data_IF_153870912432
#
_entry.id   IF_153870912432
#
_cell.length_a   1.000
_cell.length_b   1.000
_cell.length_c   1.000
_cell.angle_alpha   90.00
_cell.angle_beta   90.00
_cell.angle_gamma   90.00
#
_symmetry.space_group_name_H-M   'P 1'
#
loop_
_entity.id
_entity.type
_entity.pdbx_description
1 polymer ?
2 polymer ?
3 polymer ?
4 water ?
#
loop_
_entity_poly.entity_id
_entity_poly.type
_entity_poly.pdbx_seq_one_letter_code
_entity_poly.pdbx_strand_id
2 'polydeoxyribonucleotide' '(DG)(DA)(DA)(DT)(DC)(DA)(DC)(DA)(DA)(DA)(DT)(DC)(DA)(DC)(DA)(DA)(DG)(DC)' ?
3 'polydeoxyribonucleotide' '(DC)(DT)(DT)(DG)(DT)(DG)(DA)(DT)(DT)(DT)(DG)(DT)(DG)(DA)(DT)(DT)(DC)(DG)' ?
#
# COMPACT_ATOMS: atom_id res chain seq x y z
N UNK A 5 -15.42 9.77 -21.01
CA UNK A 5 -14.11 10.34 -21.45
C UNK A 5 -13.02 9.26 -21.29
N UNK A 6 -11.82 9.55 -21.81
CA UNK A 6 -10.72 8.58 -21.75
C UNK A 6 -10.15 8.47 -20.31
N UNK A 7 -9.69 7.28 -19.94
CA UNK A 7 -9.22 7.02 -18.57
C UNK A 7 -8.22 5.86 -18.54
N UNK A 8 -7.09 6.09 -17.88
CA UNK A 8 -6.08 5.07 -17.74
C UNK A 8 -6.48 3.99 -16.75
N UNK A 9 -5.65 2.96 -16.64
CA UNK A 9 -5.97 1.80 -15.80
C UNK A 9 -4.91 1.55 -14.74
N UNK A 10 -5.26 0.74 -13.75
CA UNK A 10 -4.35 0.40 -12.66
C UNK A 10 -4.51 -1.07 -12.25
N UNK A 11 -3.40 -1.81 -12.20
CA UNK A 11 -3.45 -3.25 -11.90
C UNK A 11 -3.76 -3.52 -10.43
N UNK A 12 -4.69 -4.43 -10.19
CA UNK A 12 -5.02 -4.85 -8.84
C UNK A 12 -5.12 -6.38 -8.75
N UNK A 13 -5.14 -6.88 -7.53
CA UNK A 13 -5.33 -8.30 -7.29
C UNK A 13 -6.79 -8.59 -6.94
N UNK A 14 -7.32 -9.69 -7.48
CA UNK A 14 -8.59 -10.28 -7.00
C UNK A 14 -8.44 -11.75 -6.78
N UNK A 15 -9.26 -12.26 -5.89
CA UNK A 15 -9.26 -13.66 -5.56
C UNK A 15 -9.51 -14.49 -6.84
N UNK A 16 -8.77 -15.57 -6.98
CA UNK A 16 -8.81 -16.37 -8.19
C UNK A 16 -10.23 -16.91 -8.51
N UNK A 17 -10.91 -17.47 -7.51
CA UNK A 17 -12.19 -18.14 -7.75
C UNK A 17 -13.21 -17.19 -8.32
N UNK A 18 -13.23 -15.98 -7.78
CA UNK A 18 -14.18 -14.99 -8.22
C UNK A 18 -13.86 -14.53 -9.65
N UNK A 19 -12.58 -14.36 -9.94
CA UNK A 19 -12.15 -14.00 -11.26
C UNK A 19 -12.66 -15.03 -12.31
N UNK A 20 -12.46 -16.31 -12.00
CA UNK A 20 -12.87 -17.40 -12.87
C UNK A 20 -14.36 -17.33 -13.23
N UNK A 21 -15.20 -17.18 -12.23
CA UNK A 21 -16.63 -17.06 -12.47
C UNK A 21 -16.93 -16.03 -13.53
N UNK A 22 -16.28 -14.86 -13.41
CA UNK A 22 -16.48 -13.80 -14.37
C UNK A 22 -15.91 -14.17 -15.74
N UNK A 23 -14.79 -14.86 -15.71
CA UNK A 23 -14.14 -15.29 -16.94
C UNK A 23 -15.00 -16.25 -17.73
N UNK A 24 -15.50 -17.27 -17.06
CA UNK A 24 -16.38 -18.24 -17.68
C UNK A 24 -17.64 -17.58 -18.22
N UNK A 25 -18.29 -16.76 -17.40
CA UNK A 25 -19.52 -16.12 -17.81
C UNK A 25 -19.31 -15.16 -19.00
N UNK A 26 -18.24 -14.36 -18.98
CA UNK A 26 -18.03 -13.42 -20.09
C UNK A 26 -17.68 -14.14 -21.42
N UNK A 27 -16.91 -15.22 -21.34
CA UNK A 27 -16.59 -16.01 -22.52
C UNK A 27 -17.84 -16.72 -23.04
N UNK A 28 -18.74 -17.03 -22.14
CA UNK A 28 -19.96 -17.75 -22.46
C UNK A 28 -20.96 -16.83 -23.16
N UNK A 29 -21.15 -15.63 -22.59
CA UNK A 29 -22.26 -14.75 -23.01
C UNK A 29 -21.83 -13.34 -23.43
N UNK A 30 -20.55 -13.18 -23.78
CA UNK A 30 -20.06 -11.89 -24.30
C UNK A 30 -19.46 -11.01 -23.21
N UNK A 31 -18.63 -10.05 -23.60
CA UNK A 31 -17.97 -9.14 -22.65
C UNK A 31 -16.57 -9.59 -22.29
N UNK A 32 -15.91 -8.83 -21.44
CA UNK A 32 -14.61 -9.19 -20.94
C UNK A 32 -14.55 -8.98 -19.45
N UNK A 33 -13.54 -9.55 -18.81
CA UNK A 33 -13.41 -9.49 -17.35
C UNK A 33 -13.29 -8.04 -16.86
N UNK A 34 -12.49 -7.24 -17.57
CA UNK A 34 -12.21 -5.87 -17.16
C UNK A 34 -13.48 -5.04 -17.01
N UNK A 35 -14.27 -4.97 -18.08
CA UNK A 35 -15.58 -4.33 -18.04
C UNK A 35 -16.29 -4.62 -16.74
N UNK A 36 -16.34 -5.90 -16.37
CA UNK A 36 -17.11 -6.32 -15.23
C UNK A 36 -16.45 -5.87 -13.94
N UNK A 37 -15.15 -6.05 -13.83
CA UNK A 37 -14.44 -5.63 -12.64
C UNK A 37 -14.70 -4.13 -12.35
N UNK A 38 -14.55 -3.32 -13.40
CA UNK A 38 -14.83 -1.88 -13.31
C UNK A 38 -16.23 -1.62 -12.76
N UNK A 39 -17.22 -2.29 -13.33
CA UNK A 39 -18.58 -2.09 -12.91
C UNK A 39 -18.77 -2.49 -11.44
N UNK A 40 -18.19 -3.61 -11.06
CA UNK A 40 -18.27 -4.07 -9.67
C UNK A 40 -17.65 -3.05 -8.74
N UNK A 41 -16.51 -2.51 -9.15
CA UNK A 41 -15.81 -1.55 -8.33
C UNK A 41 -16.63 -0.29 -8.16
N UNK A 42 -17.06 0.28 -9.28
CA UNK A 42 -17.91 1.47 -9.25
C UNK A 42 -19.09 1.29 -8.34
N UNK A 43 -19.77 0.16 -8.48
CA UNK A 43 -20.97 -0.08 -7.71
C UNK A 43 -20.67 -0.20 -6.24
N UNK A 44 -19.53 -0.77 -5.91
CA UNK A 44 -19.08 -0.83 -4.52
C UNK A 44 -18.82 0.58 -3.96
N UNK A 45 -18.28 1.45 -4.79
CA UNK A 45 -17.95 2.79 -4.35
C UNK A 45 -19.21 3.61 -4.24
N UNK A 46 -20.11 3.46 -5.21
CA UNK A 46 -21.43 4.10 -5.11
C UNK A 46 -22.16 3.68 -3.86
N UNK A 47 -21.99 2.43 -3.46
CA UNK A 47 -22.66 1.91 -2.29
C UNK A 47 -22.04 2.40 -0.98
N UNK A 48 -20.72 2.21 -0.84
CA UNK A 48 -20.05 2.50 0.43
C UNK A 48 -19.39 3.87 0.51
N UNK A 49 -19.11 4.46 -0.65
CA UNK A 49 -18.39 5.72 -0.70
C UNK A 49 -19.04 6.72 -1.69
N UNK A 50 -20.35 6.89 -1.58
CA UNK A 50 -21.11 7.64 -2.57
C UNK A 50 -20.60 9.07 -2.76
N UNK A 51 -20.12 9.67 -1.69
CA UNK A 51 -19.48 11.00 -1.72
C UNK A 51 -18.30 11.10 -2.70
N UNK A 52 -17.57 10.00 -2.87
CA UNK A 52 -16.24 10.05 -3.50
C UNK A 52 -16.25 10.17 -5.02
N UNK A 53 -17.33 9.76 -5.66
CA UNK A 53 -17.40 9.83 -7.13
C UNK A 53 -18.09 11.11 -7.59
N UNK B 1 -12.80 -23.68 5.74
CA UNK B 1 -12.33 -22.80 4.63
C UNK B 1 -10.94 -23.24 4.17
N UNK B 2 -10.78 -24.54 3.96
CA UNK B 2 -9.52 -25.07 3.46
C UNK B 2 -9.27 -24.51 2.06
N UNK B 3 -10.29 -24.59 1.21
CA UNK B 3 -10.22 -24.10 -0.16
C UNK B 3 -9.81 -22.63 -0.18
N UNK B 4 -10.40 -21.85 0.73
CA UNK B 4 -10.20 -20.42 0.77
C UNK B 4 -8.87 -20.04 1.41
N UNK B 5 -8.40 -20.89 2.32
CA UNK B 5 -7.14 -20.63 3.01
C UNK B 5 -5.96 -20.72 2.05
N UNK B 6 -6.10 -21.54 1.01
CA UNK B 6 -5.05 -21.69 0.00
C UNK B 6 -5.45 -21.10 -1.35
N UNK B 7 -6.49 -20.29 -1.34
CA UNK B 7 -6.91 -19.58 -2.54
C UNK B 7 -5.89 -18.51 -2.93
N UNK B 8 -5.51 -18.47 -4.20
CA UNK B 8 -4.56 -17.47 -4.71
C UNK B 8 -5.23 -16.29 -5.41
N UNK B 9 -4.45 -15.58 -6.22
CA UNK B 9 -4.92 -14.33 -6.83
C UNK B 9 -4.74 -14.32 -8.35
N UNK B 10 -5.65 -13.63 -8.99
CA UNK B 10 -5.48 -13.21 -10.36
C UNK B 10 -5.24 -11.70 -10.29
N UNK B 11 -4.66 -11.11 -11.34
CA UNK B 11 -4.64 -9.64 -11.42
C UNK B 11 -5.56 -9.13 -12.48
N UNK B 12 -6.01 -7.89 -12.30
CA UNK B 12 -6.89 -7.23 -13.26
C UNK B 12 -6.62 -5.73 -13.20
N UNK B 13 -6.83 -5.04 -14.31
CA UNK B 13 -6.50 -3.62 -14.40
C UNK B 13 -7.76 -2.77 -14.42
N UNK B 14 -7.98 -2.01 -13.35
CA UNK B 14 -9.18 -1.18 -13.23
C UNK B 14 -8.90 0.29 -13.54
N UNK B 15 -9.97 1.07 -13.70
CA UNK B 15 -9.83 2.52 -13.92
C UNK B 15 -9.05 3.16 -12.81
N UNK B 16 -8.10 4.00 -13.19
CA UNK B 16 -7.19 4.59 -12.25
C UNK B 16 -7.92 5.39 -11.23
N UNK B 17 -8.91 6.15 -11.67
CA UNK B 17 -9.59 7.05 -10.76
C UNK B 17 -10.39 6.29 -9.73
N UNK B 18 -10.96 5.15 -10.12
CA UNK B 18 -11.66 4.29 -9.18
C UNK B 18 -10.69 3.66 -8.21
N UNK B 19 -9.49 3.37 -8.71
CA UNK B 19 -8.43 2.82 -7.89
C UNK B 19 -7.93 3.88 -6.90
N UNK B 20 -7.78 5.10 -7.38
CA UNK B 20 -7.31 6.20 -6.53
C UNK B 20 -8.20 6.37 -5.30
N UNK B 21 -9.50 6.44 -5.52
CA UNK B 21 -10.47 6.53 -4.43
C UNK B 21 -10.24 5.47 -3.34
N UNK B 22 -10.11 4.20 -3.76
CA UNK B 22 -9.81 3.10 -2.82
C UNK B 22 -8.44 3.24 -2.18
N UNK B 23 -7.46 3.65 -2.96
CA UNK B 23 -6.11 3.83 -2.45
C UNK B 23 -6.13 4.80 -1.24
N UNK B 24 -6.93 5.85 -1.34
CA UNK B 24 -7.00 6.86 -0.29
C UNK B 24 -7.87 6.40 0.86
N UNK B 25 -9.01 5.79 0.55
CA UNK B 25 -9.90 5.35 1.60
C UNK B 25 -9.21 4.34 2.50
N UNK B 26 -8.56 3.33 1.91
CA UNK B 26 -7.92 2.29 2.72
C UNK B 26 -6.72 2.85 3.48
N UNK B 27 -5.95 3.71 2.84
CA UNK B 27 -4.90 4.45 3.55
C UNK B 27 -5.46 5.13 4.83
N UNK B 28 -6.58 5.86 4.67
CA UNK B 28 -7.21 6.59 5.79
C UNK B 28 -7.79 5.67 6.85
N UNK B 29 -8.65 4.74 6.43
CA UNK B 29 -9.49 3.97 7.35
C UNK B 29 -9.17 2.48 7.42
N UNK B 30 -8.11 2.05 6.75
CA UNK B 30 -7.61 0.68 6.91
C UNK B 30 -8.07 -0.27 5.81
N UNK B 31 -7.55 -1.51 5.87
CA UNK B 31 -7.75 -2.47 4.80
C UNK B 31 -6.77 -2.22 3.68
N UNK B 32 -7.06 -2.77 2.51
CA UNK B 32 -6.18 -2.61 1.37
C UNK B 32 -6.93 -2.83 0.07
N UNK B 33 -6.24 -2.67 -1.05
CA UNK B 33 -6.90 -2.69 -2.36
C UNK B 33 -7.52 -4.04 -2.70
N UNK B 34 -6.75 -5.11 -2.54
CA UNK B 34 -7.21 -6.46 -2.81
C UNK B 34 -8.51 -6.80 -2.03
N UNK B 35 -8.59 -6.37 -0.77
CA UNK B 35 -9.78 -6.64 0.05
C UNK B 35 -10.98 -5.98 -0.56
N UNK B 36 -10.83 -4.72 -0.92
CA UNK B 36 -11.90 -4.03 -1.57
C UNK B 36 -12.28 -4.77 -2.85
N UNK B 37 -11.31 -5.13 -3.68
CA UNK B 37 -11.61 -5.85 -4.92
C UNK B 37 -12.42 -7.12 -4.64
N UNK B 38 -11.97 -7.92 -3.68
CA UNK B 38 -12.62 -9.19 -3.37
C UNK B 38 -14.09 -8.96 -2.98
N UNK B 39 -14.31 -8.04 -2.05
CA UNK B 39 -15.66 -7.76 -1.57
C UNK B 39 -16.50 -7.19 -2.71
N UNK B 40 -15.95 -6.23 -3.42
CA UNK B 40 -16.65 -5.59 -4.51
C UNK B 40 -17.13 -6.62 -5.53
N UNK B 41 -16.28 -7.57 -5.84
CA UNK B 41 -16.61 -8.57 -6.83
C UNK B 41 -17.50 -9.69 -6.27
N UNK B 42 -17.36 -10.00 -4.99
CA UNK B 42 -18.24 -10.97 -4.36
C UNK B 42 -19.65 -10.46 -4.32
N UNK B 43 -19.79 -9.17 -4.01
CA UNK B 43 -21.09 -8.57 -3.89
C UNK B 43 -21.77 -8.43 -5.24
N UNK B 44 -20.97 -8.17 -6.27
CA UNK B 44 -21.50 -8.06 -7.63
C UNK B 44 -22.04 -9.40 -8.12
N UNK B 45 -21.28 -10.46 -7.90
CA UNK B 45 -21.71 -11.81 -8.29
C UNK B 45 -22.95 -12.23 -7.49
N UNK B 46 -22.89 -11.97 -6.19
CA UNK B 46 -24.00 -12.24 -5.31
C UNK B 46 -25.26 -11.52 -5.79
N UNK B 47 -25.05 -10.33 -6.37
CA UNK B 47 -26.15 -9.50 -6.85
C UNK B 47 -26.72 -10.01 -8.18
N UNK B 48 -25.86 -10.16 -9.18
CA UNK B 48 -26.29 -10.43 -10.56
C UNK B 48 -26.17 -11.89 -10.98
N UNK B 49 -25.37 -12.67 -10.26
CA UNK B 49 -25.05 -14.04 -10.66
C UNK B 49 -24.99 -15.01 -9.50
N UNK B 50 -26.00 -15.01 -8.64
CA UNK B 50 -25.95 -15.79 -7.40
C UNK B 50 -25.71 -17.29 -7.62
N UNK B 51 -26.15 -17.83 -8.75
CA UNK B 51 -26.03 -19.28 -9.00
C UNK B 51 -24.58 -19.74 -9.00
N UNK B 52 -23.66 -18.81 -9.27
CA UNK B 52 -22.28 -19.18 -9.55
C UNK B 52 -21.47 -19.34 -8.29
N UNK B 53 -21.86 -18.63 -7.24
CA UNK B 53 -21.25 -18.81 -5.93
C UNK B 53 -21.65 -20.14 -5.32
N UNK C 1 26.25 4.07 -5.06
CA UNK C 1 27.48 3.63 -4.30
C UNK C 1 27.41 2.16 -3.98
N UNK C 2 28.58 1.54 -3.87
CA UNK C 2 28.67 0.08 -3.85
C UNK C 2 27.70 -0.53 -2.88
N UNK C 3 27.70 -0.05 -1.65
CA UNK C 3 26.91 -0.66 -0.59
C UNK C 3 25.42 -0.45 -0.82
N UNK C 4 25.03 0.72 -1.24
CA UNK C 4 23.65 0.96 -1.62
C UNK C 4 23.28 0.11 -2.84
N UNK C 5 24.09 0.19 -3.89
CA UNK C 5 23.82 -0.54 -5.11
C UNK C 5 23.55 -2.01 -4.84
N UNK C 6 24.36 -2.62 -3.99
CA UNK C 6 24.48 -4.05 -3.95
C UNK C 6 23.64 -4.71 -2.87
N UNK C 7 23.52 -4.07 -1.72
CA UNK C 7 22.74 -4.63 -0.64
C UNK C 7 21.23 -4.46 -0.89
N UNK C 8 20.42 -5.11 -0.06
CA UNK C 8 18.99 -5.11 -0.25
C UNK C 8 18.33 -4.16 0.71
N UNK C 9 17.33 -4.64 1.43
CA UNK C 9 16.63 -3.86 2.40
C UNK C 9 16.55 -4.64 3.70
N UNK C 10 16.06 -3.98 4.72
CA UNK C 10 16.00 -4.57 6.03
C UNK C 10 14.78 -4.04 6.74
N UNK C 11 14.00 -4.94 7.34
CA UNK C 11 12.78 -4.54 8.03
C UNK C 11 13.10 -3.77 9.29
N UNK C 12 12.22 -2.83 9.62
CA UNK C 12 12.46 -1.86 10.65
C UNK C 12 11.12 -1.47 11.23
N UNK C 13 11.10 -1.12 12.52
CA UNK C 13 9.86 -0.73 13.20
C UNK C 13 9.76 0.78 13.34
N UNK C 14 8.52 1.29 13.31
CA UNK C 14 8.26 2.72 13.45
C UNK C 14 6.93 2.99 14.16
N UNK C 15 6.82 4.18 14.73
CA UNK C 15 5.56 4.69 15.24
C UNK C 15 4.43 4.62 14.20
N UNK C 16 3.32 3.98 14.58
CA UNK C 16 2.19 3.79 13.67
C UNK C 16 1.56 5.11 13.22
N UNK C 17 1.47 6.08 14.14
CA UNK C 17 0.83 7.36 13.83
C UNK C 17 1.62 8.17 12.79
N UNK C 18 2.93 8.13 12.88
CA UNK C 18 3.79 8.80 11.92
C UNK C 18 3.75 8.07 10.58
N UNK C 19 3.80 6.75 10.64
CA UNK C 19 3.69 5.95 9.45
C UNK C 19 2.41 6.29 8.71
N UNK C 20 1.32 6.35 9.47
CA UNK C 20 -0.01 6.59 8.90
C UNK C 20 -0.03 7.87 8.08
N UNK C 21 0.58 8.92 8.64
CA UNK C 21 0.62 10.21 7.98
C UNK C 21 1.25 10.10 6.60
N UNK C 22 2.32 9.32 6.49
CA UNK C 22 3.00 9.12 5.21
C UNK C 22 2.16 8.24 4.28
N UNK C 23 1.49 7.24 4.84
CA UNK C 23 0.67 6.35 4.01
C UNK C 23 -0.48 7.12 3.35
N UNK C 24 -1.12 8.01 4.11
CA UNK C 24 -2.18 8.85 3.56
C UNK C 24 -1.62 9.82 2.51
N UNK C 25 -0.57 10.51 2.86
CA UNK C 25 0.03 11.49 1.96
C UNK C 25 0.45 10.87 0.62
N UNK C 26 1.13 9.72 0.67
CA UNK C 26 1.52 9.03 -0.56
C UNK C 26 0.32 8.49 -1.32
N UNK C 27 -0.69 7.97 -0.61
CA UNK C 27 -1.93 7.56 -1.27
C UNK C 27 -2.56 8.73 -2.05
N UNK C 28 -2.69 9.89 -1.40
CA UNK C 28 -3.26 11.07 -2.06
C UNK C 28 -2.38 11.48 -3.20
N UNK C 29 -1.16 11.86 -2.88
CA UNK C 29 -0.24 12.36 -3.86
C UNK C 29 0.77 11.27 -4.19
N UNK C 30 1.77 11.57 -4.98
CA UNK C 30 2.59 10.47 -5.56
C UNK C 30 3.34 9.59 -4.54
N UNK C 31 4.18 8.69 -5.06
CA UNK C 31 5.25 8.08 -4.27
C UNK C 31 4.83 6.91 -3.42
N UNK C 32 5.74 6.46 -2.56
CA UNK C 32 5.45 5.37 -1.66
C UNK C 32 6.13 5.57 -0.34
N UNK C 33 5.73 4.80 0.65
CA UNK C 33 6.23 4.96 2.02
C UNK C 33 7.75 4.75 2.10
N UNK C 34 8.23 3.60 1.59
CA UNK C 34 9.66 3.27 1.68
C UNK C 34 10.52 4.44 1.25
N UNK C 35 10.25 4.91 0.05
CA UNK C 35 10.84 6.12 -0.50
C UNK C 35 11.05 7.20 0.58
N UNK C 36 10.00 7.51 1.32
CA UNK C 36 10.03 8.53 2.33
C UNK C 36 10.89 8.13 3.53
N UNK C 37 10.80 6.88 3.94
CA UNK C 37 11.56 6.42 5.09
C UNK C 37 13.04 6.43 4.84
N UNK C 38 13.43 6.07 3.63
CA UNK C 38 14.84 6.10 3.26
C UNK C 38 15.39 7.54 3.22
N UNK C 39 14.61 8.49 2.72
CA UNK C 39 15.03 9.93 2.80
C UNK C 39 15.13 10.39 4.23
N UNK C 40 14.07 10.16 5.00
CA UNK C 40 14.07 10.49 6.43
C UNK C 40 15.35 9.99 7.07
N UNK C 41 15.61 8.72 6.91
CA UNK C 41 16.74 8.08 7.53
C UNK C 41 18.05 8.67 7.04
N UNK C 42 18.19 8.86 5.72
CA UNK C 42 19.43 9.42 5.17
C UNK C 42 19.68 10.80 5.73
N UNK C 43 18.63 11.61 5.79
CA UNK C 43 18.74 12.95 6.31
C UNK C 43 19.11 12.93 7.80
N UNK C 44 18.60 11.93 8.53
CA UNK C 44 18.96 11.77 9.95
C UNK C 44 20.45 11.48 10.07
N UNK C 45 20.95 10.60 9.20
CA UNK C 45 22.36 10.25 9.26
C UNK C 45 23.26 11.43 8.85
N UNK C 46 22.87 12.17 7.81
CA UNK C 46 23.70 13.27 7.31
C UNK C 46 23.73 14.41 8.30
N UNK C 47 22.84 14.36 9.28
CA UNK C 47 22.72 15.43 10.28
C UNK C 47 23.41 15.07 11.58
N UNK C 48 23.13 13.89 12.10
CA UNK C 48 23.66 13.47 13.42
C UNK C 48 24.88 12.55 13.31
N UNK C 49 25.08 11.93 12.14
CA UNK C 49 26.21 11.02 11.90
C UNK C 49 26.81 11.29 10.54
N UNK C 50 27.29 12.50 10.33
CA UNK C 50 27.74 12.93 9.01
C UNK C 50 28.94 12.12 8.50
N UNK C 51 29.77 11.65 9.42
CA UNK C 51 31.01 10.94 9.04
C UNK C 51 30.76 9.50 8.53
N UNK C 52 29.52 9.04 8.62
CA UNK C 52 29.19 7.67 8.23
C UNK C 52 28.65 7.58 6.81
N UNK C 53 28.45 8.73 6.17
CA UNK C 53 28.01 8.78 4.75
C UNK C 53 28.86 9.75 3.94
N UNK D 7 -1.22 3.81 19.73
CA UNK D 7 -1.54 3.43 18.32
C UNK D 7 -0.56 2.36 17.78
N UNK D 8 0.63 2.27 18.39
CA UNK D 8 1.51 1.11 18.21
C UNK D 8 2.58 1.27 17.14
N UNK D 9 2.99 0.13 16.55
CA UNK D 9 4.06 0.10 15.54
C UNK D 9 3.57 -0.27 14.15
N UNK D 10 4.34 0.14 13.15
CA UNK D 10 4.19 -0.36 11.80
C UNK D 10 5.58 -0.71 11.32
N UNK D 11 5.72 -1.63 10.38
CA UNK D 11 7.04 -1.97 9.86
C UNK D 11 7.30 -1.37 8.50
N UNK D 12 8.58 -1.24 8.17
CA UNK D 12 9.03 -0.65 6.93
C UNK D 12 10.37 -1.22 6.61
N UNK D 13 10.63 -1.42 5.32
CA UNK D 13 11.90 -2.00 4.88
C UNK D 13 12.80 -0.92 4.31
N UNK D 14 13.82 -0.54 5.07
CA UNK D 14 14.73 0.49 4.63
C UNK D 14 15.97 -0.09 4.01
N UNK D 15 16.68 0.76 3.29
CA UNK D 15 17.93 0.37 2.65
C UNK D 15 18.86 -0.20 3.67
N UNK D 16 19.42 -1.36 3.34
CA UNK D 16 20.25 -2.12 4.25
C UNK D 16 21.55 -1.38 4.62
N UNK D 17 22.06 -0.54 3.71
CA UNK D 17 23.29 0.23 4.01
C UNK D 17 23.04 1.27 5.09
N UNK D 18 21.86 1.90 5.06
CA UNK D 18 21.51 2.88 6.07
C UNK D 18 21.15 2.22 7.38
N UNK D 19 20.53 1.06 7.29
CA UNK D 19 20.22 0.25 8.44
C UNK D 19 21.50 -0.20 9.15
N UNK D 20 22.51 -0.59 8.38
CA UNK D 20 23.77 -1.04 8.94
C UNK D 20 24.35 0.06 9.80
N UNK D 21 24.52 1.22 9.20
CA UNK D 21 25.03 2.38 9.90
C UNK D 21 24.38 2.53 11.28
N UNK D 22 23.04 2.49 11.33
CA UNK D 22 22.31 2.69 12.58
C UNK D 22 22.60 1.58 13.57
N UNK D 23 22.61 0.33 13.10
CA UNK D 23 22.98 -0.80 13.94
C UNK D 23 24.31 -0.57 14.62
N UNK D 24 25.33 -0.35 13.81
CA UNK D 24 26.65 -0.12 14.33
C UNK D 24 26.61 0.90 15.46
N UNK D 25 25.91 2.00 15.22
CA UNK D 25 25.88 3.12 16.16
C UNK D 25 25.12 2.81 17.44
N UNK D 26 23.91 2.28 17.29
CA UNK D 26 23.09 1.92 18.43
C UNK D 26 23.77 0.87 19.26
N UNK D 27 24.51 -0.02 18.61
CA UNK D 27 25.27 -1.05 19.31
C UNK D 27 26.41 -0.43 20.09
N UNK D 28 27.21 0.38 19.41
CA UNK D 28 28.38 1.01 20.02
C UNK D 28 27.96 1.97 21.15
N UNK D 29 27.25 3.03 20.80
CA UNK D 29 26.68 3.92 21.79
C UNK D 29 25.30 3.41 22.20
N UNK D 30 24.52 4.22 22.89
CA UNK D 30 23.20 3.77 23.37
C UNK D 30 22.21 3.60 22.24
N UNK D 31 21.01 3.14 22.58
CA UNK D 31 19.84 3.29 21.69
C UNK D 31 19.39 2.01 21.01
N UNK D 32 18.32 2.13 20.24
CA UNK D 32 17.86 1.04 19.40
C UNK D 32 17.40 1.59 18.04
N UNK D 33 17.08 0.69 17.12
CA UNK D 33 16.75 1.07 15.75
C UNK D 33 15.42 1.82 15.66
N UNK D 34 14.39 1.29 16.32
CA UNK D 34 13.09 1.94 16.33
C UNK D 34 13.18 3.41 16.78
N UNK D 35 13.97 3.68 17.82
CA UNK D 35 14.16 5.03 18.34
C UNK D 35 14.61 5.96 17.26
N UNK D 36 15.59 5.54 16.49
CA UNK D 36 16.15 6.38 15.44
C UNK D 36 15.10 6.63 14.38
N UNK D 37 14.51 5.55 13.90
CA UNK D 37 13.40 5.62 12.96
C UNK D 37 12.40 6.66 13.35
N UNK D 38 11.85 6.51 14.55
CA UNK D 38 10.81 7.40 15.04
C UNK D 38 11.28 8.82 14.93
N UNK D 39 12.51 9.07 15.37
CA UNK D 39 13.04 10.41 15.35
C UNK D 39 13.35 10.87 13.91
N UNK D 40 13.95 9.99 13.11
CA UNK D 40 14.20 10.30 11.70
C UNK D 40 12.94 10.79 11.01
N UNK D 41 11.87 9.99 11.13
CA UNK D 41 10.61 10.28 10.46
C UNK D 41 9.97 11.55 11.02
N UNK D 42 9.97 11.67 12.35
CA UNK D 42 9.34 12.83 13.00
C UNK D 42 9.94 14.13 12.50
N UNK D 43 11.26 14.19 12.41
CA UNK D 43 11.93 15.40 12.00
C UNK D 43 11.69 15.68 10.51
N UNK D 44 11.49 14.60 9.75
CA UNK D 44 11.21 14.72 8.32
C UNK D 44 9.84 15.37 8.13
N UNK D 45 8.85 14.88 8.84
CA UNK D 45 7.52 15.42 8.74
C UNK D 45 7.50 16.89 9.13
N UNK D 46 8.08 17.21 10.29
CA UNK D 46 8.21 18.60 10.73
C UNK D 46 8.78 19.46 9.63
N UNK D 47 9.85 18.97 9.03
CA UNK D 47 10.58 19.70 8.02
C UNK D 47 9.74 19.90 6.76
N UNK D 48 9.16 18.82 6.25
CA UNK D 48 8.55 18.82 4.92
C UNK D 48 7.02 18.82 4.92
N UNK D 49 6.40 18.37 6.02
CA UNK D 49 4.95 18.27 6.12
C UNK D 49 4.49 18.79 7.48
N UNK D 50 4.85 20.02 7.81
CA UNK D 50 4.64 20.54 9.17
C UNK D 50 3.16 20.57 9.54
N UNK D 51 2.33 20.93 8.59
CA UNK D 51 0.87 20.92 8.79
C UNK D 51 0.36 19.61 9.40
N UNK D 52 0.84 18.47 8.91
CA UNK D 52 0.33 17.17 9.34
C UNK D 52 0.65 16.89 10.79
N UNK D 53 1.48 17.75 11.38
CA UNK D 53 1.73 17.74 12.83
C UNK D 53 2.51 16.48 13.26
#
# INVERSE_FOLDING_TARGET
MAKKDIMGDKTVRVRADLHHIIKIETAKNGGNVKEVMDQALEEYIRKYLPDKL
MAKKDIMGDKTVRVRADLHHIIKIETAKNGGNVKEVMDQALEEYIRKYLPDKL
MAKKDIMGDKTVRVRADLHHIIKIETAKNGGNVKEVMDQALEEYIRKYLPDKL
MAKKDIMGDKTVRVRADLHHIIKIETAKNGGNVKEVMDQALEEYIRKYLPDKL
#
